data_IF_307645415977
#
_entry.id   IF_307645415977
#
_cell.length_a   1.000
_cell.length_b   1.000
_cell.length_c   1.000
_cell.angle_alpha   90.00
_cell.angle_beta   90.00
_cell.angle_gamma   90.00
#
_symmetry.space_group_name_H-M   'P 1'
#
loop_
_entity.id
_entity.type
_entity.pdbx_description
1 polymer ?
#
# COMPACT_ATOMS: atom_id res chain seq x y z
N UNK A 1 -1.89 8.50 3.76
CA UNK A 1 -0.59 8.81 4.38
C UNK A 1 -1.31 8.12 5.86
N UNK A 2 -0.24 7.02 6.08
CA UNK A 2 -0.47 5.52 6.99
C UNK A 2 0.87 5.65 7.66
N UNK A 3 2.04 6.21 7.75
CA UNK A 3 2.98 6.44 7.94
C UNK A 3 3.04 6.17 9.75
N UNK A 4 4.15 5.28 10.21
CA UNK A 4 4.28 5.48 11.71
C UNK A 4 3.38 5.10 12.75
N UNK A 5 2.46 3.72 11.74
CA UNK A 5 1.34 3.35 12.87
C UNK A 5 1.77 1.68 13.38
N UNK A 6 0.56 0.78 13.96
CA UNK A 6 1.12 -0.37 14.24
C UNK A 6 0.58 -1.08 13.69
N UNK A 7 -0.29 -0.97 12.50
CA UNK A 7 -0.59 -2.17 11.52
C UNK A 7 0.40 -3.17 11.41
N UNK A 8 -0.19 -4.56 11.18
CA UNK A 8 0.73 -5.61 11.24
C UNK A 8 -0.22 -6.69 10.29
N UNK A 9 0.58 -7.66 10.00
CA UNK A 9 0.24 -8.50 8.80
C UNK A 9 0.66 -8.19 7.12
N UNK A 10 -0.08 -8.77 6.67
CA UNK A 10 0.52 -8.39 4.71
C UNK A 10 -0.61 -7.01 4.68
N UNK A 11 0.04 -7.03 3.21
CA UNK A 11 -0.94 -5.62 2.54
C UNK A 11 -2.13 -6.51 1.82
N UNK A 12 -3.41 -6.03 2.11
CA UNK A 12 -4.44 -6.42 1.14
C UNK A 12 -4.23 -6.46 -0.29
N UNK A 13 -4.58 -7.37 -1.47
CA UNK A 13 -4.47 -6.92 -2.53
C UNK A 13 -5.75 -6.16 -3.26
N UNK A 14 -6.85 -5.87 -2.52
CA UNK A 14 -7.34 -4.90 -2.52
C UNK A 14 -7.08 -3.83 -2.25
N UNK A 15 -5.66 -3.42 -2.01
CA UNK A 15 -5.51 -1.95 -2.36
C UNK A 15 -5.23 -1.91 -3.55
N UNK A 16 -5.01 -2.52 -4.63
CA UNK A 16 -4.85 -2.11 -5.77
C UNK A 16 -6.10 -1.51 -6.64
N UNK A 17 -7.16 -1.75 -5.69
CA UNK A 17 -8.77 -0.92 -6.39
C UNK A 17 -8.75 0.68 -6.18
N UNK A 18 -7.55 0.91 -5.51
CA UNK A 18 -7.78 2.22 -5.37
C UNK A 18 -6.48 3.19 -6.12
N UNK A 19 -7.27 3.15 -7.95
CA UNK A 19 -7.08 3.76 -9.14
C UNK A 19 -6.42 5.38 -9.15
N UNK A 20 -7.12 5.55 -8.54
CA UNK A 20 -7.24 7.03 -7.89
C UNK A 20 -6.36 7.72 -7.08
N UNK A 21 -5.74 6.57 -6.32
CA UNK A 21 -4.21 7.01 -5.22
C UNK A 21 -3.26 7.16 -6.31
N UNK A 22 -2.60 8.70 -5.98
CA UNK A 22 -1.38 9.20 -5.84
C UNK A 22 -0.32 9.19 -5.44
N UNK A 23 -0.45 9.07 -3.85
CA UNK A 23 0.74 8.67 -2.61
C UNK A 23 0.23 7.52 -1.75
N UNK A 24 0.72 6.72 -1.90
CA UNK A 24 0.69 6.13 -0.46
C UNK A 24 1.99 5.76 0.37
N UNK A 25 1.92 5.72 1.62
CA UNK A 25 3.18 5.74 2.73
C UNK A 25 2.68 5.09 3.56
N UNK A 26 3.65 3.57 3.53
CA UNK A 26 3.11 2.59 4.09
C UNK A 26 4.76 1.90 6.03
N UNK A 27 5.55 2.99 4.95
CA UNK A 27 6.75 3.60 5.98
C UNK A 27 6.65 3.45 7.54
N UNK A 28 7.33 2.59 8.25
CA UNK A 28 7.32 2.41 10.03
C UNK A 28 6.10 2.06 10.47
N UNK A 29 5.52 1.13 9.55
CA UNK A 29 4.52 -0.44 10.39
C UNK A 29 5.51 -1.30 11.05
N UNK A 30 4.47 -2.58 10.92
CA UNK A 30 4.95 -3.59 11.06
C UNK A 30 4.31 -4.80 10.10
N UNK A 31 3.94 -4.06 9.10
CA UNK A 31 3.40 -5.17 8.37
C UNK A 31 4.80 -5.87 7.57
N UNK A 32 4.34 -7.39 6.76
CA UNK A 32 5.10 -8.48 6.65
C UNK A 32 4.59 -8.64 5.26
N UNK A 33 5.34 -9.76 5.03
CA UNK A 33 5.24 -10.28 3.47
C UNK A 33 5.28 -9.84 2.38
N UNK A 34 5.10 -10.05 1.38
CA UNK A 34 5.44 -9.59 -0.14
C UNK A 34 4.26 -8.54 -0.30
N UNK A 35 4.99 -7.25 -1.49
CA UNK A 35 3.90 -6.29 -2.25
C UNK A 35 2.68 -6.88 -2.89
N UNK A 36 1.71 -6.56 -2.95
CA UNK A 36 0.65 -7.08 -3.82
C UNK A 36 0.86 -7.01 -4.96
N UNK A 37 1.12 -7.99 -6.39
CA UNK A 37 1.02 -7.60 -7.47
C UNK A 37 0.21 -6.18 -8.09
N UNK A 38 -1.17 -6.58 -7.60
CA UNK A 38 -2.18 -5.73 -7.86
C UNK A 38 -2.13 -4.40 -7.31
N UNK A 39 -0.82 -3.80 -6.64
CA UNK A 39 -0.08 -2.57 -7.22
C UNK A 39 -0.32 -1.93 -8.55
N UNK A 40 -0.09 -2.86 -9.46
CA UNK A 40 0.53 -2.38 -10.90
C UNK A 40 -1.23 -1.85 -11.09
N UNK A 41 -2.20 -2.37 -10.57
CA UNK A 41 -3.87 -1.56 -10.94
C UNK A 41 -4.01 -0.25 -10.68
N UNK A 42 -2.92 0.06 -9.34
CA UNK A 42 -3.21 1.34 -9.14
C UNK A 42 -2.40 3.18 -10.20
N UNK A 43 -3.42 2.86 -11.16
CA UNK A 43 -2.84 3.77 -12.35
C UNK A 43 -2.43 5.47 -11.90
N UNK A 44 -2.99 5.80 -11.00
CA UNK A 44 -2.73 6.96 -10.48
C UNK A 44 -1.31 7.24 -10.05
N UNK A 45 -0.62 6.04 -9.19
CA UNK A 45 0.07 5.93 -7.98
C UNK A 45 1.65 6.64 -8.57
N UNK A 46 2.08 7.64 -7.91
CA UNK A 46 3.07 8.28 -8.52
C UNK A 46 4.00 7.67 -7.25
N UNK A 47 4.18 7.53 -6.04
CA UNK A 47 5.05 7.15 -4.91
C UNK A 47 4.15 6.23 -4.24
N UNK A 48 5.22 5.53 -3.90
CA UNK A 48 5.04 4.54 -2.76
C UNK A 48 6.32 4.65 -1.47
#
# INVERSE_FOLDING_TARGET
>A
ILYKNNFQGIIPKEIGELRRLEFLDLRHNRLSGQIPTEIRNMSSLKRL
#
